data_IF_882036299253
#
_entry.id   IF_882036299253
#
_cell.length_a   1.000
_cell.length_b   1.000
_cell.length_c   1.000
_cell.angle_alpha   90.00
_cell.angle_beta   90.00
_cell.angle_gamma   90.00
#
_symmetry.space_group_name_H-M   'P 1'
#
loop_
_entity.id
_entity.type
_entity.pdbx_description
1 polymer ?
#
# COMPACT_ATOMS: atom_id res chain seq x y z
N UNK A 1 6.49 -7.55 14.51
CA UNK A 1 6.55 -8.01 13.60
C UNK A 1 6.23 -7.86 12.64
N UNK A 2 7.34 -7.28 11.43
CA UNK A 2 6.34 -7.15 9.97
C UNK A 2 7.34 -8.40 9.65
N UNK A 3 6.91 -9.48 8.88
CA UNK A 3 7.38 -10.35 7.89
C UNK A 3 7.44 -9.74 6.72
N UNK A 4 8.69 -9.81 6.47
CA UNK A 4 9.17 -9.27 5.42
C UNK A 4 9.77 -10.38 4.88
N UNK A 5 8.85 -11.36 4.22
CA UNK A 5 9.25 -12.17 3.55
C UNK A 5 9.11 -11.75 2.33
N UNK A 6 10.37 -11.13 1.91
CA UNK A 6 10.35 -11.07 -0.28
C UNK A 6 10.32 -12.14 -0.77
N UNK A 7 9.31 -12.44 -2.21
CA UNK A 7 9.16 -13.63 -2.47
C UNK A 7 10.47 -13.31 -3.69
N UNK A 8 12.00 -13.62 -3.30
CA UNK A 8 12.89 -13.61 -4.38
C UNK A 8 12.74 -14.39 -5.48
N UNK A 9 12.53 -13.59 -6.55
CA UNK A 9 12.52 -14.53 -8.12
C UNK A 9 13.70 -14.33 -9.10
N UNK A 10 14.46 -15.44 -9.03
CA UNK A 10 15.67 -15.46 -10.09
C UNK A 10 14.97 -15.32 -11.60
N UNK A 11 15.28 -14.41 -12.64
CA UNK A 11 14.41 -14.84 -13.88
C UNK A 11 15.88 -15.86 -14.93
N UNK A 12 15.40 -16.67 -14.96
CA UNK A 12 15.95 -17.27 -16.36
C UNK A 12 14.97 -17.88 -17.48
N UNK A 13 15.15 -17.65 -18.97
CA UNK A 13 14.70 -17.03 -19.96
C UNK A 13 13.20 -17.79 -20.40
N UNK A 14 12.59 -18.32 -19.21
CA UNK A 14 11.79 -19.47 -19.32
C UNK A 14 10.83 -19.84 -18.09
N UNK A 15 11.60 -19.59 -16.88
CA UNK A 15 11.10 -19.93 -15.65
C UNK A 15 12.00 -19.00 -14.64
N UNK A 16 10.59 -19.02 -13.33
CA UNK A 16 11.80 -18.43 -12.55
C UNK A 16 12.18 -19.02 -11.04
N UNK A 17 12.93 -18.73 -10.35
CA UNK A 17 13.01 -19.68 -8.96
C UNK A 17 12.97 -18.66 -7.70
N UNK A 18 12.58 -19.42 -6.62
CA UNK A 18 12.46 -18.91 -5.36
C UNK A 18 13.46 -19.72 -4.35
N UNK A 19 13.64 -19.27 -3.21
CA UNK A 19 14.73 -19.78 -2.47
C UNK A 19 14.43 -19.31 -0.96
N UNK A 20 14.96 -20.46 0.42
CA UNK A 20 14.88 -20.66 1.03
C UNK A 20 13.34 -20.53 1.73
N UNK A 21 12.78 -19.56 2.76
CA UNK A 21 11.63 -19.68 3.31
C UNK A 21 10.40 -19.41 2.33
N UNK A 22 10.90 -18.49 1.19
CA UNK A 22 9.79 -18.03 0.13
C UNK A 22 9.69 -19.50 -1.23
N UNK A 23 10.58 -20.14 -0.85
CA UNK A 23 10.48 -21.19 -1.79
C UNK A 23 9.22 -22.73 -0.77
N UNK A 24 9.57 -22.52 0.21
CA UNK A 24 8.74 -23.17 1.09
C UNK A 24 7.00 -22.86 1.12
N UNK A 25 7.37 -21.54 0.82
CA UNK A 25 6.01 -20.67 1.09
C UNK A 25 4.87 -21.00 -0.17
N UNK A 26 6.04 -21.21 -1.10
CA UNK A 26 5.34 -21.00 -2.95
C UNK A 26 5.32 -23.27 -3.07
N UNK A 27 5.57 -23.54 -2.43
CA UNK A 27 5.35 -25.30 -2.80
C UNK A 27 4.47 -25.09 -1.92
N UNK A 28 4.10 -24.60 -0.44
CA UNK A 28 2.84 -25.15 0.17
C UNK A 28 1.30 -23.97 -0.56
N UNK A 29 1.89 -22.98 -0.28
CA UNK A 29 0.47 -22.16 -0.83
C UNK A 29 0.05 -22.40 -2.28
N UNK A 30 0.76 -22.42 -3.31
CA UNK A 30 0.10 -22.85 -4.90
C UNK A 30 0.53 -23.71 -5.21
N UNK A 31 1.72 -24.68 -5.35
CA UNK A 31 1.48 -26.46 -5.36
C UNK A 31 1.08 -27.40 -4.58
N UNK A 32 0.76 -26.68 -3.81
CA UNK A 32 0.08 -27.82 -2.60
C UNK A 32 1.32 -28.61 -2.46
N UNK A 33 1.91 -28.78 -2.19
CA UNK A 33 3.50 -29.93 -2.31
C UNK A 33 4.54 -29.65 -1.67
N UNK A 34 5.20 -29.86 -0.82
CA UNK A 34 6.69 -30.00 -0.50
C UNK A 34 7.73 -30.64 -0.97
N UNK A 35 7.45 -31.56 -2.63
CA UNK A 35 7.74 -32.37 -3.07
C UNK A 35 8.67 -31.69 -4.52
N UNK A 36 8.11 -30.49 -4.55
CA UNK A 36 8.45 -29.96 -5.42
C UNK A 36 10.06 -28.98 -5.00
N UNK A 37 10.43 -28.75 -3.87
CA UNK A 37 11.27 -28.08 -3.51
C UNK A 37 12.47 -28.82 -3.48
N UNK A 38 13.67 -28.30 -4.35
CA UNK A 38 14.72 -28.53 -4.43
C UNK A 38 15.93 -28.06 -3.23
N UNK A 39 16.87 -29.20 -3.25
CA UNK A 39 17.94 -28.38 -2.13
C UNK A 39 19.47 -27.88 -2.93
N UNK A 40 19.63 -26.98 -3.27
CA UNK A 40 20.60 -26.22 -3.71
C UNK A 40 21.64 -26.18 -2.88
N UNK A 41 22.97 -26.97 -3.26
CA UNK A 41 24.44 -26.69 -1.85
C UNK A 41 24.71 -27.98 -2.09
N UNK A 42 25.25 -28.22 -0.39
CA UNK A 42 25.49 -29.46 0.04
C UNK A 42 26.12 -29.28 1.80
N UNK A 43 25.62 -29.93 2.84
CA UNK A 43 26.00 -29.85 3.98
C UNK A 43 24.56 -28.83 5.45
N UNK A 44 25.51 -28.14 5.58
CA UNK A 44 24.32 -27.38 6.67
C UNK A 44 23.67 -25.86 5.83
N UNK A 45 24.63 -25.94 4.80
CA UNK A 45 24.36 -24.46 3.81
C UNK A 45 23.29 -24.46 2.52
N UNK A 46 22.70 -25.75 2.60
CA UNK A 46 21.88 -26.17 1.74
C UNK A 46 20.63 -25.42 1.61
N UNK A 47 20.38 -24.86 0.71
CA UNK A 47 19.20 -23.71 0.28
C UNK A 47 17.96 -24.32 -0.37
N UNK A 48 16.86 -24.71 0.46
CA UNK A 48 15.71 -25.18 -0.71
C UNK A 48 15.01 -24.15 -1.38
N UNK A 49 14.88 -24.65 -2.85
CA UNK A 49 14.69 -23.43 -4.39
C UNK A 49 13.45 -24.58 -4.67
N UNK A 50 12.84 -23.40 -5.66
CA UNK A 50 11.72 -24.66 -6.00
C UNK A 50 11.69 -23.20 -7.69
N UNK A 51 11.04 -24.22 -8.60
CA UNK A 51 11.08 -23.72 -9.71
C UNK A 51 9.75 -23.30 -10.20
N UNK A 52 9.50 -22.06 -10.72
CA UNK A 52 8.20 -21.34 -10.75
C UNK A 52 8.01 -21.11 -12.75
N UNK A 53 6.81 -21.61 -13.10
CA UNK A 53 6.54 -21.75 -14.33
C UNK A 53 6.20 -19.77 -14.53
N UNK A 54 5.73 -19.18 -15.54
CA UNK A 54 5.74 -18.16 -16.28
C UNK A 54 4.06 -18.12 -15.49
N UNK A 55 3.11 -18.86 -16.08
CA UNK A 55 1.75 -18.49 -15.75
C UNK A 55 1.67 -19.04 -14.21
N UNK A 56 2.72 -19.46 -13.66
CA UNK A 56 2.13 -19.76 -12.04
C UNK A 56 2.75 -18.25 -11.66
N UNK A 57 3.76 -17.98 -11.79
CA UNK A 57 4.50 -16.36 -11.31
C UNK A 57 3.50 -15.56 -11.66
N UNK A 58 2.48 -15.43 -12.99
CA UNK A 58 1.19 -14.61 -12.82
C UNK A 58 0.76 -14.53 -11.90
N UNK A 59 0.27 -16.08 -11.31
CA UNK A 59 -0.95 -16.65 -10.21
C UNK A 59 -0.23 -15.90 -8.83
N UNK A 60 0.94 -16.41 -8.71
CA UNK A 60 1.38 -15.93 -7.30
C UNK A 60 1.54 -14.59 -7.21
N UNK A 61 2.12 -13.62 -8.93
CA UNK A 61 2.00 -12.06 -8.51
C UNK A 61 0.55 -11.75 -8.14
N UNK A 62 -0.65 -11.85 -8.88
CA UNK A 62 -1.81 -11.85 -8.85
C UNK A 62 -2.26 -11.83 -6.51
N UNK A 63 -1.88 -13.25 -6.50
CA UNK A 63 -2.66 -13.54 -4.97
C UNK A 63 -1.96 -12.27 -4.23
N UNK A 64 -0.67 -12.82 -4.14
CA UNK A 64 0.93 -11.67 -3.23
C UNK A 64 0.13 -10.52 -3.77
N UNK A 65 -0.25 -9.15 -4.77
CA UNK A 65 -0.06 -7.72 -5.05
C UNK A 65 -1.49 -7.61 -5.18
N UNK A 66 -2.96 -7.74 -5.02
CA UNK A 66 -4.19 -8.17 -5.06
C UNK A 66 -4.95 -8.84 -3.68
N UNK A 67 -4.30 -9.35 -3.47
CA UNK A 67 -5.36 -10.71 -3.03
C UNK A 67 -5.01 -10.78 -1.40
N UNK A 68 -3.77 -10.52 -1.02
CA UNK A 68 -2.35 -10.46 -0.10
C UNK A 68 -2.30 -9.12 0.50
N UNK A 69 -2.21 -8.82 1.61
CA UNK A 69 -1.84 -7.09 1.86
C UNK A 69 -0.34 -7.70 2.31
N UNK A 70 0.08 -8.44 3.14
CA UNK A 70 1.10 -9.10 3.68
C UNK A 70 2.64 -9.42 3.29
N UNK A 71 2.63 -9.26 2.14
CA UNK A 71 3.90 -9.83 1.03
C UNK A 71 3.85 -8.74 0.18
N UNK A 72 5.76 -8.50 0.15
CA UNK A 72 6.03 -7.80 -1.36
C UNK A 72 6.57 -8.89 -2.46
N UNK A 73 6.88 -7.69 -3.17
CA UNK A 73 7.29 -9.24 -4.45
C UNK A 73 8.37 -8.12 -5.36
N UNK A 74 9.72 -8.85 -5.17
CA UNK A 74 10.90 -8.56 -5.82
C UNK A 74 11.15 -9.12 -6.83
N UNK A 75 11.74 -8.65 -8.00
CA UNK A 75 12.42 -9.61 -8.98
C UNK A 75 13.78 -9.22 -9.15
N UNK A 76 14.58 -9.92 -9.26
CA UNK A 76 15.96 -10.21 -9.37
C UNK A 76 16.44 -10.69 -10.95
N UNK A 77 17.53 -10.13 -11.02
CA UNK A 77 18.29 -10.30 -12.24
C UNK A 77 19.58 -10.79 -11.81
N UNK A 78 20.51 -11.79 -12.74
CA UNK A 78 21.86 -11.87 -12.32
C UNK A 78 22.91 -12.82 -12.64
N UNK A 79 24.08 -13.05 -12.37
CA UNK A 79 24.78 -14.41 -12.55
C UNK A 79 25.66 -14.52 -11.61
N UNK A 80 26.13 -15.81 -11.19
CA UNK A 80 26.66 -15.60 -9.99
C UNK A 80 26.67 -14.73 -8.84
N UNK A 81 27.48 -14.17 -8.46
CA UNK A 81 27.22 -13.31 -7.39
C UNK A 81 26.53 -12.10 -7.73
N UNK A 82 26.60 -11.49 -8.68
CA UNK A 82 26.33 -10.17 -9.47
C UNK A 82 24.78 -10.16 -9.62
N UNK A 83 24.14 -9.58 -8.63
CA UNK A 83 22.34 -9.96 -8.20
C UNK A 83 22.37 -8.03 -8.47
N UNK A 84 21.02 -7.77 -9.43
CA UNK A 84 20.23 -6.64 -9.45
C UNK A 84 18.84 -6.73 -9.34
N UNK A 85 18.09 -6.13 -8.82
CA UNK A 85 17.03 -5.68 -8.32
C UNK A 85 16.15 -5.16 -9.96
N UNK A 86 15.41 -5.70 -10.55
CA UNK A 86 15.11 -5.40 -12.25
C UNK A 86 13.44 -4.38 -11.35
N UNK A 87 12.68 -5.29 -10.48
CA UNK A 87 11.36 -5.05 -10.68
C UNK A 87 11.22 -5.19 -9.14
N UNK A 88 10.29 -3.99 -8.60
CA UNK A 88 9.45 -4.34 -7.21
C UNK A 88 8.36 -3.70 -7.34
N UNK A 89 7.43 -4.51 -5.92
CA UNK A 89 6.08 -4.24 -6.04
C UNK A 89 5.50 -4.30 -5.03
N UNK A 90 4.79 -3.56 -4.37
CA UNK A 90 3.74 -3.98 -2.99
C UNK A 90 2.27 -4.10 -3.40
N UNK A 91 1.63 -4.10 -2.14
CA UNK A 91 0.01 -4.48 -2.58
C UNK A 91 -0.75 -3.33 -2.71
N UNK A 92 -0.09 -2.25 -2.41
CA UNK A 92 -0.36 -0.23 -2.77
C UNK A 92 0.12 0.36 -3.97
N UNK A 93 1.58 -0.66 -4.21
CA UNK A 93 2.24 0.30 -5.60
C UNK A 93 2.43 -1.35 -6.32
N UNK A 94 1.95 -0.99 -7.87
CA UNK A 94 2.13 -2.52 -8.66
C UNK A 94 3.45 -2.09 -9.76
N UNK A 95 4.04 -0.83 -9.59
CA UNK A 95 4.34 -0.50 -10.07
C UNK A 95 4.49 -1.17 -11.77
N UNK A 96 6.08 -1.86 -11.90
CA UNK A 96 6.17 -2.33 -13.39
C UNK A 96 5.57 -4.08 -13.22
N UNK A 97 4.48 -4.08 -12.37
CA UNK A 97 4.22 -5.51 -12.68
C UNK A 97 2.90 -5.34 -13.10
N UNK A 98 2.28 -3.96 -13.64
CA UNK A 98 1.19 -3.99 -14.09
C UNK A 98 0.70 -4.44 -15.24
N UNK A 99 1.79 -4.28 -16.34
CA UNK A 99 1.78 -5.29 -17.40
C UNK A 99 1.45 -6.92 -17.46
N UNK A 100 1.75 -7.19 -16.33
CA UNK A 100 2.25 -8.71 -16.23
C UNK A 100 0.59 -9.37 -15.30
N UNK A 101 0.52 -7.92 -14.27
CA UNK A 101 -1.16 -8.26 -13.95
C UNK A 101 -2.19 -8.05 -14.80
N UNK A 102 -2.00 -7.52 -15.44
CA UNK A 102 -3.51 -6.71 -16.22
C UNK A 102 -3.17 -7.01 -17.73
N UNK A 103 -2.08 -7.89 -18.61
CA UNK A 103 -2.32 -8.49 -19.43
C UNK A 103 -3.41 -9.27 -20.12
N UNK A 104 -4.60 -9.56 -19.25
CA UNK A 104 -5.72 -10.25 -19.59
C UNK A 104 -6.81 -9.69 -19.01
N UNK A 105 -7.40 -8.35 -19.17
CA UNK A 105 -8.05 -7.10 -19.47
C UNK A 105 -8.91 -7.11 -17.79
N UNK A 106 -8.67 -7.79 -16.52
CA UNK A 106 -9.01 -7.62 -15.69
C UNK A 106 -8.14 -6.59 -14.42
N UNK A 107 -9.14 -5.95 -15.20
CA UNK A 107 -7.86 -3.89 -14.27
C UNK A 107 -9.58 -3.96 -13.21
N UNK A 108 -9.25 -4.51 -12.09
CA UNK A 108 -9.50 -4.63 -10.72
C UNK A 108 -9.34 -3.60 -10.26
N UNK A 109 -10.00 -2.76 -9.34
CA UNK A 109 -9.69 -1.19 -8.94
C UNK A 109 -8.06 -1.16 -8.62
N UNK A 110 -7.23 -0.30 -9.34
CA UNK A 110 -5.80 -0.29 -8.44
C UNK A 110 -5.99 0.37 -6.61
N UNK A 111 -5.56 -0.18 -5.73
CA UNK A 111 -5.08 0.13 -5.12
C UNK A 111 -5.38 1.18 -3.97
N UNK A 112 -5.73 1.78 -2.96
CA UNK A 112 -5.44 3.00 -2.59
C UNK A 112 -3.96 2.96 -1.67
N UNK A 113 -3.45 3.89 -2.15
CA UNK A 113 -2.24 4.27 -0.78
C UNK A 113 -2.17 5.41 -0.50
N UNK A 114 -2.53 4.95 1.18
CA UNK A 114 -2.21 6.41 2.60
C UNK A 114 -1.39 6.12 2.81
N UNK A 115 -0.91 7.47 3.17
CA UNK A 115 -0.04 7.99 3.79
C UNK A 115 -1.00 8.91 5.18
N UNK A 116 0.35 8.77 6.44
CA UNK A 116 -0.26 8.62 7.70
C UNK A 116 0.84 10.13 8.24
N UNK A 117 0.35 11.06 8.66
CA UNK A 117 1.26 11.98 10.16
C UNK A 117 0.29 11.73 11.50
N UNK A 118 0.73 11.56 12.50
CA UNK A 118 -0.14 11.51 13.48
C UNK A 118 0.72 12.33 14.68
N UNK A 119 0.08 13.29 15.04
CA UNK A 119 -0.20 14.42 16.06
C UNK A 119 -0.21 14.38 17.52
N UNK A 120 0.35 13.95 18.58
CA UNK A 120 0.07 13.35 19.41
C UNK A 120 0.06 15.39 20.33
N UNK A 121 -1.60 15.31 20.85
CA UNK A 121 -1.58 16.52 21.82
C UNK A 121 -2.05 15.79 22.93
N UNK A 122 -2.14 16.81 24.12
CA UNK A 122 -3.03 16.57 25.41
C UNK A 122 -4.15 15.38 25.53
N UNK A 123 -4.94 16.02 24.95
CA UNK A 123 -6.13 15.33 24.77
C UNK A 123 -6.60 14.93 23.71
N UNK A 124 -5.99 13.95 23.04
CA UNK A 124 -6.03 13.27 21.40
C UNK A 124 -5.21 13.10 20.76
N UNK A 125 -5.52 12.75 19.53
CA UNK A 125 -4.27 12.83 18.45
C UNK A 125 -4.91 13.83 16.99
N UNK A 126 -4.64 14.59 16.37
CA UNK A 126 -4.47 14.97 15.01
C UNK A 126 -4.03 13.83 14.20
N UNK A 127 -4.93 13.76 12.96
CA UNK A 127 -4.19 12.83 12.44
C UNK A 127 -4.63 13.78 10.70
N UNK A 128 -3.11 13.67 10.17
CA UNK A 128 -3.39 14.03 8.78
C UNK A 128 -3.34 13.53 7.76
N UNK A 129 -4.04 12.73 6.97
CA UNK A 129 -4.25 11.59 6.18
C UNK A 129 -4.38 12.14 4.57
N UNK A 130 -3.42 11.58 3.50
CA UNK A 130 -3.27 11.47 2.40
C UNK A 130 -3.93 10.47 1.73
N UNK A 131 -4.63 10.41 0.77
CA UNK A 131 -4.31 9.31 -0.52
C UNK A 131 -4.18 9.84 -1.71
N UNK A 132 -3.54 8.47 -2.69
CA UNK A 132 -3.76 8.35 -3.98
C UNK A 132 -4.96 7.27 -4.33
N UNK A 133 -5.51 7.12 -5.09
CA UNK A 133 -6.40 6.20 -6.38
C UNK A 133 -5.22 6.58 -7.55
N UNK A 134 -4.60 5.65 -7.83
CA UNK A 134 -4.00 5.71 -9.11
C UNK A 134 -4.49 5.53 -10.47
N UNK A 135 -6.20 4.29 -10.52
CA UNK A 135 -7.10 4.25 -11.26
C UNK A 135 -7.98 5.02 -11.81
N UNK A 136 -8.08 5.58 -10.71
CA UNK A 136 -9.39 7.35 -10.46
C UNK A 136 -8.40 8.44 -10.94
N UNK A 137 -6.77 8.28 -10.79
CA UNK A 137 -6.21 9.83 -10.65
C UNK A 137 -6.85 10.78 -9.63
N UNK A 138 -7.33 10.36 -8.63
CA UNK A 138 -7.15 11.42 -7.43
C UNK A 138 -6.93 11.10 -6.30
N UNK A 139 -6.19 12.49 -6.06
CA UNK A 139 -5.65 12.35 -4.47
C UNK A 139 -6.34 13.55 -3.73
N UNK A 140 -6.59 12.85 -2.72
CA UNK A 140 -7.11 12.75 -1.47
C UNK A 140 -6.54 13.76 -0.43
N UNK A 141 -7.19 14.67 0.63
CA UNK A 141 -6.92 14.94 2.12
C UNK A 141 -7.48 15.27 2.71
N UNK A 142 -7.17 14.81 4.09
CA UNK A 142 -8.22 15.25 5.38
C UNK A 142 -7.07 14.68 6.71
N UNK A 143 -7.99 15.92 7.53
CA UNK A 143 -7.27 16.26 9.01
C UNK A 143 -8.76 16.43 9.74
N UNK A 144 -8.12 14.93 10.77
CA UNK A 144 -9.16 15.14 11.64
C UNK A 144 -8.93 14.93 12.98
N UNK A 145 -9.75 15.39 14.23
CA UNK A 145 -9.35 15.00 15.74
C UNK A 145 -9.70 13.22 15.48
N UNK A 146 -8.89 12.39 16.61
CA UNK A 146 -8.92 10.81 16.85
C UNK A 146 -9.01 11.05 18.17
N UNK A 147 -9.48 9.55 18.45
CA UNK A 147 -8.94 9.61 19.95
C UNK A 147 -8.09 8.52 20.60
N UNK A 148 -8.12 7.70 21.23
CA UNK A 148 -6.86 6.87 22.12
C UNK A 148 -7.17 5.73 20.61
N UNK A 149 -8.04 5.46 20.37
CA UNK A 149 -8.56 3.98 19.71
C UNK A 149 -8.77 4.05 18.19
N UNK A 150 -8.32 5.58 17.41
CA UNK A 150 -8.23 5.48 16.30
C UNK A 150 -9.11 5.50 15.25
N UNK A 151 -10.85 5.32 15.83
CA UNK A 151 -11.37 4.76 15.20
C UNK A 151 -12.03 5.85 13.85
N UNK A 152 -11.55 7.10 14.19
CA UNK A 152 -11.58 7.70 13.07
C UNK A 152 -11.28 7.39 11.89
N UNK A 153 -9.77 6.96 11.70
CA UNK A 153 -8.79 6.32 11.39
C UNK A 153 -9.36 5.28 10.59
N UNK A 154 -9.56 4.15 11.07
CA UNK A 154 -9.92 2.81 10.87
C UNK A 154 -11.17 3.03 9.95
N UNK A 155 -12.03 3.85 10.19
CA UNK A 155 -13.28 4.21 9.39
C UNK A 155 -12.94 4.20 7.94
N UNK A 156 -11.74 5.66 8.00
CA UNK A 156 -11.62 6.40 6.57
C UNK A 156 -10.49 5.15 5.53
N UNK A 157 -9.65 4.17 6.50
CA UNK A 157 -8.34 2.99 6.00
C UNK A 157 -9.67 2.18 5.42
N UNK A 158 -10.54 1.69 5.70
CA UNK A 158 -11.78 0.89 5.75
C UNK A 158 -12.77 1.37 4.40
N UNK A 159 -12.53 2.46 4.45
CA UNK A 159 -14.27 3.12 3.07
C UNK A 159 -12.77 3.67 1.98
N UNK A 160 -11.89 3.71 2.28
CA UNK A 160 -10.98 3.66 0.89
C UNK A 160 -10.65 2.73 0.42
N UNK A 161 -10.56 1.75 0.94
CA UNK A 161 -10.11 0.26 0.61
C UNK A 161 -8.26 0.09 0.44
N UNK A 162 -8.21 0.73 1.21
CA UNK A 162 -6.94 1.10 1.81
C UNK A 162 -5.84 -0.47 1.86
N UNK A 163 -4.90 -0.95 0.58
CA UNK A 163 -4.23 -1.77 0.79
C UNK A 163 -2.81 -1.12 1.31
N UNK A 164 -1.99 -0.39 1.22
CA UNK A 164 -0.95 -0.05 1.79
C UNK A 164 -1.24 1.67 2.46
N UNK A 165 -0.33 1.48 3.58
CA UNK A 165 -0.07 2.45 4.85
C UNK A 165 1.07 3.17 4.35
N UNK A 166 1.98 4.44 4.20
CA UNK A 166 2.80 4.91 4.58
C UNK A 166 3.07 5.69 5.75
N UNK A 167 4.38 5.31 6.83
CA UNK A 167 4.24 5.94 7.78
C UNK A 167 5.81 6.28 8.08
N UNK A 168 5.79 7.22 9.27
CA UNK A 168 7.47 7.74 9.30
C UNK A 168 8.02 6.71 10.24
N UNK A 169 9.51 6.47 10.09
CA UNK A 169 10.20 5.02 10.83
C UNK A 169 9.76 5.40 12.17
N UNK A 170 10.16 6.90 12.50
CA UNK A 170 10.03 6.62 13.68
C UNK A 170 8.60 6.71 14.86
N UNK A 171 7.59 6.85 13.98
CA UNK A 171 6.05 6.62 14.52
C UNK A 171 6.35 5.24 14.25
N UNK A 172 6.47 3.84 13.44
CA UNK A 172 6.63 2.78 13.10
C UNK A 172 7.25 2.15 14.44
N UNK A 173 8.15 2.36 15.02
CA UNK A 173 8.88 1.93 16.36
C UNK A 173 8.88 2.45 17.40
N UNK A 174 7.88 3.33 17.67
CA UNK A 174 7.78 4.12 19.03
C UNK A 174 6.85 3.97 19.40
N UNK A 175 7.04 3.34 21.06
CA UNK A 175 6.32 2.91 21.81
C UNK A 175 5.03 3.68 22.40
N UNK A 176 5.02 5.21 22.13
CA UNK A 176 3.78 6.15 22.40
C UNK A 176 2.74 6.34 21.05
N UNK A 177 3.52 5.54 20.09
CA UNK A 177 2.43 5.48 18.39
C UNK A 177 2.14 3.36 18.93
N UNK A 178 1.88 2.79 19.72
CA UNK A 178 1.54 1.90 19.68
C UNK A 178 0.22 1.41 19.82
N UNK A 179 -0.57 2.36 20.48
CA UNK A 179 -2.34 2.08 19.73
C UNK A 179 -2.49 2.21 18.17
N UNK A 180 -2.25 3.21 17.93
CA UNK A 180 -2.06 3.55 16.44
C UNK A 180 -1.90 2.33 15.32
N UNK A 181 -0.08 1.97 15.82
CA UNK A 181 -0.14 0.90 14.95
C UNK A 181 -0.84 -0.57 15.25
N UNK A 182 -1.41 -0.62 16.49
CA UNK A 182 -2.76 -1.77 16.72
C UNK A 182 -3.68 -1.25 15.94
N UNK A 183 -4.01 0.12 16.01
CA UNK A 183 -5.43 -0.41 14.74
C UNK A 183 -5.10 -0.31 13.10
N UNK A 184 -3.70 0.21 12.76
CA UNK A 184 -3.36 0.33 11.22
C UNK A 184 -3.51 -1.68 10.97
N UNK A 185 -3.15 -2.54 12.25
CA UNK A 185 -2.98 -4.00 11.86
C UNK A 185 -4.02 -4.77 12.01
N UNK A 186 -5.20 -3.85 12.46
CA UNK A 186 -6.88 -4.16 12.17
C UNK A 186 -7.17 -3.69 10.83
N UNK A 187 -6.55 -2.94 9.86
CA UNK A 187 -7.14 -2.30 8.67
C UNK A 187 -6.64 -3.29 7.64
N UNK A 188 -6.08 -4.35 7.91
CA UNK A 188 -5.39 -5.56 7.15
C UNK A 188 -5.03 -4.96 6.00
N UNK A 189 -4.40 -3.51 5.58
CA UNK A 189 -3.49 -2.85 5.27
C UNK A 189 -1.57 -3.08 5.52
N UNK A 190 -0.71 -3.22 4.19
CA UNK A 190 0.33 -3.06 4.47
C UNK A 190 0.78 -1.87 5.21
N UNK A 191 1.54 -1.52 6.35
CA UNK A 191 2.47 -0.56 6.68
C UNK A 191 4.17 -0.30 5.54
N UNK A 192 4.12 0.10 5.53
CA UNK A 192 5.26 0.98 4.84
C UNK A 192 6.16 1.87 5.33
N UNK A 193 7.10 1.78 6.25
CA UNK A 193 8.18 2.67 6.78
C UNK A 193 8.77 3.29 5.42
N UNK A 194 8.88 4.67 6.07
CA UNK A 194 9.25 5.90 4.72
C UNK A 194 10.11 7.11 5.84
N UNK A 195 10.97 7.43 5.47
CA UNK A 195 11.95 8.39 5.75
C UNK A 195 11.29 9.78 6.50
N UNK A 196 11.36 10.35 7.53
CA UNK A 196 10.80 11.48 7.82
C UNK A 196 10.86 12.30 7.10
N UNK A 197 11.94 12.21 6.10
CA UNK A 197 12.45 13.47 5.10
C UNK A 197 11.98 13.54 3.90
N UNK A 198 11.16 12.24 3.71
CA UNK A 198 10.39 12.81 2.32
C UNK A 198 8.31 13.08 2.97
N UNK A 199 8.68 13.47 3.91
CA UNK A 199 7.29 14.07 4.46
C UNK A 199 7.25 15.45 4.68
N UNK A 200 7.89 15.77 4.26
CA UNK A 200 7.56 17.21 3.25
C UNK A 200 6.84 18.11 2.30
N UNK A 201 6.26 19.01 2.44
CA UNK A 201 5.63 19.85 1.71
C UNK A 201 6.28 21.09 1.13
N UNK A 202 7.30 20.97 0.99
CA UNK A 202 8.35 22.04 0.08
C UNK A 202 7.94 22.17 -1.13
N UNK A 203 8.17 21.36 -2.20
CA UNK A 203 7.90 21.58 -3.49
C UNK A 203 6.79 21.34 -4.33
N UNK A 204 5.59 20.99 -2.83
CA UNK A 204 4.14 20.14 -3.21
C UNK A 204 3.35 20.85 -4.20
N UNK A 205 3.56 22.33 -4.21
CA UNK A 205 2.33 23.13 -5.12
C UNK A 205 3.18 23.14 -6.71
N UNK A 206 4.56 23.11 -6.68
CA UNK A 206 5.10 22.93 -8.09
C UNK A 206 4.67 22.27 -8.49
N UNK A 207 4.60 20.58 -7.85
CA UNK A 207 4.78 19.08 -8.36
C UNK A 207 2.95 18.82 -8.90
N UNK A 208 1.99 19.33 -7.70
CA UNK A 208 0.81 19.06 -8.22
C UNK A 208 0.44 20.04 -8.94
N UNK A 209 0.94 21.42 -9.48
CA UNK A 209 0.84 22.21 -10.72
C UNK A 209 1.37 21.32 -11.88
N UNK A 210 1.94 20.33 -11.56
CA UNK A 210 2.16 19.56 -13.31
C UNK A 210 1.55 18.02 -13.03
N UNK A 211 0.93 17.96 -12.08
CA UNK A 211 -0.10 16.51 -12.08
C UNK A 211 -1.41 17.09 -12.39
N UNK A 212 -2.04 17.89 -11.51
CA UNK A 212 -3.38 18.19 -11.10
C UNK A 212 -4.32 18.95 -12.71
N UNK A 213 -5.49 18.73 -13.18
CA UNK A 213 -5.85 19.68 -14.10
C UNK A 213 -6.19 20.77 -13.73
N UNK A 214 -5.83 21.70 -14.13
CA UNK A 214 -7.09 22.90 -14.13
C UNK A 214 -6.23 23.86 -13.41
N UNK A 215 -6.73 25.41 -12.72
CA UNK A 215 -6.32 26.55 -12.18
C UNK A 215 -5.88 25.62 -10.31
N UNK A 216 -4.57 26.41 -10.03
CA UNK A 216 -3.87 26.15 -9.19
C UNK A 216 -4.00 27.07 -7.95
N UNK A 217 -5.32 28.03 -7.96
CA UNK A 217 -5.73 28.73 -6.82
C UNK A 217 -6.43 27.81 -5.78
N UNK A 218 -7.36 27.06 -6.27
CA UNK A 218 -8.25 26.17 -5.48
C UNK A 218 -7.28 25.07 -4.64
N UNK A 219 -6.21 24.83 -5.12
CA UNK A 219 -5.32 23.72 -4.72
C UNK A 219 -4.37 24.63 -3.63
N UNK A 220 -4.39 25.26 -4.08
CA UNK A 220 -3.48 25.73 -3.13
C UNK A 220 -4.38 26.15 -1.73
N UNK A 221 -5.11 26.57 -1.61
CA UNK A 221 -6.54 27.03 -0.89
C UNK A 221 -6.74 25.99 0.16
N UNK A 222 -6.77 24.35 -0.68
CA UNK A 222 -7.29 23.37 -0.26
C UNK A 222 -5.80 22.66 0.55
N UNK A 223 -4.80 23.17 0.15
CA UNK A 223 -3.30 22.77 1.07
C UNK A 223 -3.44 23.22 2.15
N UNK A 224 -3.76 24.89 2.23
CA UNK A 224 -3.64 25.70 3.19
C UNK A 224 -4.37 25.74 4.21
N UNK A 225 -5.96 24.84 3.87
CA UNK A 225 -6.19 24.60 5.26
C UNK A 225 -6.68 23.35 5.86
N UNK A 226 -5.22 22.55 5.72
CA UNK A 226 -4.59 21.69 6.64
C UNK A 226 -3.52 21.79 6.89
N UNK A 227 -2.97 21.06 8.19
CA UNK A 227 -1.90 21.42 8.76
C UNK A 227 -0.80 20.32 8.57
N UNK A 228 -1.29 18.97 8.21
CA UNK A 228 -0.23 17.81 8.25
C UNK A 228 -1.00 17.17 7.11
N UNK A 229 -1.68 17.02 6.40
CA UNK A 229 -1.57 16.17 4.89
C UNK A 229 -1.12 16.71 4.08
N UNK A 230 -1.23 17.55 3.68
CA UNK A 230 -0.02 17.83 2.89
C UNK A 230 1.63 17.60 2.62
N UNK A 231 1.97 17.47 4.11
CA UNK A 231 3.48 16.82 3.85
C UNK A 231 2.94 15.30 3.80
N UNK A 232 2.00 14.92 4.07
CA UNK A 232 1.44 13.45 3.94
C UNK A 232 1.54 13.44 2.58
N UNK A 233 0.97 13.75 1.77
CA UNK A 233 0.70 13.71 0.11
C UNK A 233 2.13 13.75 -0.64
N UNK A 234 2.99 15.02 0.22
CA UNK A 234 4.21 14.90 -0.48
C UNK A 234 5.19 13.15 -0.49
N UNK A 235 4.97 13.06 0.39
CA UNK A 235 5.56 11.26 0.99
C UNK A 235 4.80 10.67 -0.05
N UNK A 236 3.40 10.54 -0.71
CA UNK A 236 2.64 9.68 -1.39
C UNK A 236 3.26 9.86 -3.04
N UNK A 237 3.34 11.30 -3.62
CA UNK A 237 3.60 11.64 -4.33
C UNK A 237 5.36 11.14 -5.08
N UNK A 238 6.26 10.98 -4.15
CA UNK A 238 7.63 10.73 -4.56
C UNK A 238 7.63 8.91 -3.96
N UNK A 239 6.66 8.28 -3.22
CA UNK A 239 6.76 6.85 -2.91
C UNK A 239 6.39 6.43 -4.32
N UNK A 240 4.95 7.11 -4.78
CA UNK A 240 4.09 6.30 -6.17
C UNK A 240 5.15 6.82 -7.74
N UNK A 241 6.21 8.26 -7.37
CA UNK A 241 6.87 8.42 -8.42
C UNK A 241 5.93 9.11 -9.57
N UNK A 242 5.15 9.79 -8.99
CA UNK A 242 3.69 9.97 -9.84
C UNK A 242 4.40 10.68 -11.17
N UNK A 243 5.39 11.92 -10.34
CA UNK A 243 6.21 12.79 -11.48
C UNK A 243 7.16 12.71 -12.66
N UNK A 244 7.45 10.94 -12.47
CA UNK A 244 8.45 10.23 -13.40
C UNK A 244 7.82 9.69 -14.67
N UNK A 245 6.33 9.66 -14.62
CA UNK A 245 5.39 9.24 -15.59
C UNK A 245 4.83 10.53 -16.55
N UNK A 246 5.01 10.60 -17.24
CA UNK A 246 4.79 11.81 -17.94
C UNK A 246 3.03 11.58 -18.30
N UNK A 247 2.66 10.22 -18.23
CA UNK A 247 1.25 10.19 -18.50
C UNK A 247 0.20 10.74 -17.33
N UNK A 248 0.90 11.04 -16.52
CA UNK A 248 0.02 11.59 -15.18
C UNK A 248 0.19 13.21 -15.23
N UNK A 249 1.12 13.72 -16.54
CA UNK A 249 0.71 15.17 -16.24
C UNK A 249 -0.63 15.89 -16.56
N UNK A 250 -1.10 17.02 -15.50
CA UNK A 250 -2.34 17.09 -15.85
C UNK A 250 -3.65 16.39 -15.89
N UNK A 251 -3.50 15.24 -15.34
CA UNK A 251 -4.65 14.04 -15.22
C UNK A 251 -5.31 13.80 -14.08
N UNK A 252 -4.64 14.26 -12.98
CA UNK A 252 -4.97 14.03 -11.58
C UNK A 252 -5.94 15.07 -11.23
N UNK A 253 -6.69 14.84 -10.30
CA UNK A 253 -7.76 15.71 -9.23
C UNK A 253 -7.41 15.74 -8.18
N UNK A 254 -7.80 17.00 -7.49
CA UNK A 254 -7.30 16.80 -5.87
C UNK A 254 -8.51 17.28 -5.16
N UNK A 255 -8.74 16.50 -4.18
CA UNK A 255 -10.31 16.88 -3.17
C UNK A 255 -9.97 16.59 -1.94
N UNK A 256 -10.49 17.59 -1.03
CA UNK A 256 -11.17 17.56 0.32
C UNK A 256 -11.40 15.39 0.59
N UNK A 257 -11.03 14.95 1.42
CA UNK A 257 -11.98 13.42 1.68
C UNK A 257 -12.55 14.18 3.25
N UNK A 258 -13.87 14.02 3.05
CA UNK A 258 -15.04 14.13 4.39
C UNK A 258 -15.31 13.18 4.86
N UNK A 259 -14.89 12.76 6.14
CA UNK A 259 -15.31 11.45 6.93
C UNK A 259 -16.53 11.43 7.27
N UNK A 260 -17.49 12.67 7.23
CA UNK A 260 -18.85 12.72 7.57
C UNK A 260 -19.65 11.98 6.78
N UNK A 261 -19.38 12.08 5.17
CA UNK A 261 -20.45 11.76 4.00
C UNK A 261 -20.09 9.93 4.13
N UNK A 262 -18.94 9.37 4.60
CA UNK A 262 -18.84 7.66 4.69
C UNK A 262 -19.14 7.27 6.32
N UNK A 263 -19.11 7.81 7.37
CA UNK A 263 -19.39 7.41 8.34
C UNK A 263 -20.97 7.82 8.52
N UNK A 264 -21.43 8.08 7.81
CA UNK A 264 -22.78 7.84 7.28
C UNK A 264 -23.78 6.30 6.81
N UNK A 265 -22.73 5.84 6.57
CA UNK A 265 -22.95 4.19 5.54
C UNK A 265 -23.42 2.90 6.94
N UNK A 266 -22.57 3.31 7.96
CA UNK A 266 -22.34 2.43 9.10
C UNK A 266 -23.66 2.75 10.33
N UNK A 267 -23.87 4.11 10.45
CA UNK A 267 -25.47 4.17 11.41
C UNK A 267 -26.87 4.48 10.58
N UNK A 268 -26.41 4.03 9.23
CA UNK A 268 -27.04 3.50 8.59
C UNK A 268 -27.51 2.05 8.42
N UNK A 269 -26.66 1.37 8.36
CA UNK A 269 -26.44 -0.23 8.73
C UNK A 269 -27.07 -0.83 9.66
N UNK A 270 -26.74 0.32 11.05
CA UNK A 270 -26.95 -0.48 12.46
C UNK A 270 -28.67 -0.21 12.67
N UNK A 271 -29.47 0.38 11.41
CA UNK A 271 -31.02 0.39 11.42
C UNK A 271 -31.24 -0.47 10.42
N UNK A 272 -30.62 -0.94 9.72
CA UNK A 272 -31.38 -2.01 8.80
C UNK A 272 -31.12 -3.15 9.79
N UNK A 273 -30.87 -3.99 10.73
CA UNK A 273 -30.99 -5.09 11.59
C UNK A 273 -32.01 -5.05 12.86
N UNK A 274 -32.61 -4.41 13.28
CA UNK A 274 -33.62 -4.56 13.96
C UNK A 274 -34.95 -3.71 13.74
N UNK A 275 -35.38 -4.75 12.28
CA UNK A 275 -36.96 -5.05 11.75
C UNK A 275 -37.04 -6.42 11.28
N UNK A 276 -36.56 -7.91 12.02
CA UNK A 276 -37.65 -8.77 11.90
C UNK A 276 -37.66 -9.53 13.06
N UNK A 277 -38.76 -9.72 13.78
CA UNK A 277 -39.01 -10.46 14.98
C UNK A 277 -39.72 -9.59 16.26
N UNK A 278 -40.77 -9.40 15.80
CA UNK A 278 -41.86 -9.30 17.00
C UNK A 278 -43.61 -9.43 15.73
N UNK A 279 -44.14 -10.24 15.68
CA UNK A 279 -45.34 -10.16 16.30
C UNK A 279 -45.93 -11.48 16.02
N UNK A 280 -46.84 -12.00 17.01
CA UNK A 280 -47.27 -13.38 17.02
C UNK A 280 -48.76 -13.19 16.65
#
# INVERSE_FOLDING_TARGET
MAISDVAHEIFSQDYYTTHGENATFIAKTYYHTTTAVCQIGSGSDAISSVSVSKNMFETVARDVLLERTDHTLELYEGSGANWRLVKGATPGNLGSFEEILFANNEMQDSPVIVALIANFRENGCAVGLSYVDLTKRVLGLAEFPDDSHFTNLESALVALGCKEILLPVEVAKSSEYRSLNEALSRCGAMVTERKKAEFKGRDLVQDLGRLVKGSMDPVRDLLAAFEFAPAALGCIMSYADLLADESNYGNYKIQRYDLARYMRLDSAAMRGTKCHGEQS
#
